data_IF_139600233789
#
_entry.id   IF_139600233789
#
_cell.length_a   1.000
_cell.length_b   1.000
_cell.length_c   1.000
_cell.angle_alpha   90.00
_cell.angle_beta   90.00
_cell.angle_gamma   90.00
#
_symmetry.space_group_name_H-M   'P 1'
#
loop_
_entity.id
_entity.type
_entity.pdbx_description
1 polymer ?
#
# COMPACT_ATOMS: atom_id res chain seq x y z
N UNK A 1 -83.70 47.72 4.70
CA UNK A 1 -83.02 48.19 3.82
C UNK A 1 -81.60 46.83 3.11
N UNK A 2 -81.85 46.12 2.53
CA UNK A 2 -81.97 45.68 0.92
C UNK A 2 -79.99 46.12 0.86
N UNK A 3 -79.49 45.26 -0.14
CA UNK A 3 -79.78 43.95 -0.93
C UNK A 3 -78.78 42.82 -1.07
N UNK A 4 -79.05 41.98 -1.74
CA UNK A 4 -78.64 40.94 -2.54
C UNK A 4 -76.70 40.96 -2.99
N UNK A 5 -76.61 40.06 -3.10
CA UNK A 5 -76.39 38.99 -3.86
C UNK A 5 -75.35 37.46 -4.02
N UNK A 6 -75.81 36.70 -3.79
CA UNK A 6 -75.20 35.50 -4.59
C UNK A 6 -74.36 35.51 -6.26
N UNK A 7 -73.09 34.84 -5.52
CA UNK A 7 -72.86 33.84 -6.87
C UNK A 7 -71.48 33.21 -6.50
N UNK A 8 -70.93 31.58 -5.96
CA UNK A 8 -70.51 31.03 -6.77
C UNK A 8 -70.53 30.45 -8.00
N UNK A 9 -69.52 29.90 -9.24
CA UNK A 9 -68.35 29.16 -8.75
C UNK A 9 -66.92 29.29 -9.40
N UNK A 10 -65.98 28.65 -9.51
CA UNK A 10 -65.37 27.69 -10.68
C UNK A 10 -64.06 27.20 -9.81
N UNK A 11 -64.53 25.84 -9.46
CA UNK A 11 -62.93 25.36 -9.71
C UNK A 11 -61.59 25.52 -10.29
N UNK A 12 -60.65 25.29 -8.97
CA UNK A 12 -59.27 24.55 -9.57
C UNK A 12 -58.49 23.67 -9.09
N UNK A 13 -58.66 22.79 -9.67
CA UNK A 13 -57.68 21.68 -9.14
C UNK A 13 -56.52 21.87 -8.91
N UNK A 14 -55.80 21.66 -7.78
CA UNK A 14 -54.37 21.91 -7.41
C UNK A 14 -53.89 20.67 -7.94
N UNK A 15 -52.95 20.37 -9.11
CA UNK A 15 -52.28 19.63 -9.22
C UNK A 15 -51.01 19.34 -8.07
N UNK A 16 -51.19 18.32 -7.34
CA UNK A 16 -50.01 18.05 -7.04
C UNK A 16 -48.99 17.19 -7.56
N UNK A 17 -48.12 18.21 -7.90
CA UNK A 17 -46.81 17.85 -8.72
C UNK A 17 -45.84 17.15 -7.82
N UNK A 18 -45.51 15.80 -7.53
CA UNK A 18 -44.82 14.93 -7.17
C UNK A 18 -43.71 15.07 -7.83
N UNK A 19 -42.75 16.04 -7.56
CA UNK A 19 -41.39 16.23 -7.99
C UNK A 19 -40.44 14.29 -7.62
N UNK A 20 -40.65 13.92 -8.58
CA UNK A 20 -40.07 12.60 -7.92
C UNK A 20 -38.29 13.36 -8.80
N UNK A 21 -37.37 13.69 -7.67
CA UNK A 21 -35.88 14.22 -8.36
C UNK A 21 -35.71 12.43 -8.36
N UNK A 22 -35.48 12.22 -9.79
CA UNK A 22 -34.68 10.94 -10.25
C UNK A 22 -33.28 11.58 -9.61
N UNK A 23 -32.78 10.93 -9.00
CA UNK A 23 -31.57 11.11 -8.39
C UNK A 23 -30.97 9.95 -9.69
N UNK A 24 -30.44 10.60 -10.64
CA UNK A 24 -29.58 9.95 -11.79
C UNK A 24 -28.46 9.78 -11.32
N UNK A 25 -27.98 8.39 -10.90
CA UNK A 25 -26.46 7.89 -9.94
C UNK A 25 -25.83 8.07 -11.85
N UNK A 26 -24.91 9.21 -11.58
CA UNK A 26 -24.23 10.18 -12.38
C UNK A 26 -22.46 8.92 -12.23
N UNK A 27 -22.65 8.36 -13.31
CA UNK A 27 -21.41 7.23 -13.39
C UNK A 27 -20.73 8.71 -13.41
N UNK A 28 -19.70 9.11 -12.92
CA UNK A 28 -18.04 9.60 -12.99
C UNK A 28 -17.57 8.18 -13.63
N UNK A 29 -17.44 8.19 -14.94
CA UNK A 29 -16.31 7.83 -15.42
C UNK A 29 -14.93 8.80 -15.54
N UNK A 30 -14.35 8.07 -14.13
CA UNK A 30 -13.19 8.72 -13.75
C UNK A 30 -12.40 9.08 -15.21
N UNK A 31 -12.29 10.34 -15.41
CA UNK A 31 -11.49 10.75 -16.36
C UNK A 31 -10.18 10.87 -15.89
N UNK A 32 -8.65 11.29 -16.47
CA UNK A 32 -7.69 11.60 -16.31
C UNK A 32 -8.15 12.99 -16.01
N UNK A 33 -7.11 13.93 -14.66
CA UNK A 33 -7.32 14.94 -14.44
C UNK A 33 -6.72 15.94 -15.70
N UNK A 34 -7.37 16.48 -16.78
CA UNK A 34 -6.04 17.29 -17.87
C UNK A 34 -5.05 18.75 -17.60
N UNK A 35 -5.88 18.65 -16.12
CA UNK A 35 -4.26 19.57 -15.16
C UNK A 35 -3.04 19.16 -15.46
N UNK A 36 -3.14 17.71 -14.71
CA UNK A 36 -2.07 17.03 -14.20
C UNK A 36 -1.05 16.81 -15.69
N UNK A 37 0.15 17.48 -15.46
CA UNK A 37 1.22 16.58 -16.68
C UNK A 37 0.80 17.10 -18.26
N UNK A 38 1.23 15.50 -18.98
CA UNK A 38 0.21 15.59 -19.88
C UNK A 38 -1.02 15.22 -20.38
N UNK A 39 -1.90 15.63 -20.27
CA UNK A 39 -3.35 15.44 -20.42
C UNK A 39 -3.89 14.29 -18.83
N UNK A 40 -2.97 14.32 -18.28
CA UNK A 40 -3.19 13.54 -17.08
C UNK A 40 -2.50 12.83 -16.41
N UNK A 41 -1.00 12.41 -17.25
CA UNK A 41 -0.35 11.38 -17.40
C UNK A 41 1.13 12.41 -17.89
N UNK A 42 2.20 11.71 -16.52
CA UNK A 42 3.06 12.15 -16.44
C UNK A 42 4.40 10.77 -17.25
N UNK A 43 5.03 11.06 -17.57
CA UNK A 43 6.64 10.35 -17.97
C UNK A 43 7.58 11.37 -18.11
N UNK A 44 9.05 10.71 -17.21
CA UNK A 44 9.71 10.87 -16.91
C UNK A 44 10.90 10.05 -17.57
N UNK A 45 11.67 10.61 -18.51
CA UNK A 45 12.23 9.71 -19.43
C UNK A 45 13.88 9.80 -18.05
N UNK A 46 14.17 9.35 -17.86
CA UNK A 46 15.20 8.94 -16.78
C UNK A 46 17.24 8.98 -17.40
N UNK A 47 16.68 8.04 -18.71
CA UNK A 47 18.21 7.03 -19.46
C UNK A 47 17.85 6.97 -20.26
N UNK A 48 18.82 6.12 -20.98
CA UNK A 48 18.96 5.68 -22.30
C UNK A 48 18.49 4.04 -22.24
N UNK A 49 17.86 3.16 -21.27
CA UNK A 49 17.94 1.74 -21.23
C UNK A 49 17.03 1.15 -20.46
N UNK A 50 16.21 2.33 -19.40
CA UNK A 50 14.77 1.57 -18.86
C UNK A 50 15.27 2.06 -17.49
N UNK A 51 13.57 2.38 -17.41
CA UNK A 51 12.98 3.00 -16.07
C UNK A 51 11.89 2.10 -15.61
N UNK A 52 11.80 2.19 -14.32
CA UNK A 52 10.61 1.66 -13.51
C UNK A 52 10.30 2.65 -12.68
N UNK A 53 8.77 2.90 -12.66
CA UNK A 53 7.76 3.44 -11.43
C UNK A 53 7.08 2.72 -10.89
N UNK A 54 7.77 2.21 -9.52
CA UNK A 54 7.08 1.30 -8.81
C UNK A 54 6.41 1.42 -7.62
N UNK A 55 6.40 2.94 -6.87
CA UNK A 55 5.96 3.31 -5.66
C UNK A 55 5.98 5.03 -5.75
N UNK A 56 4.68 5.43 -5.36
CA UNK A 56 3.99 6.54 -5.23
C UNK A 56 3.58 7.14 -4.02
N UNK A 57 4.43 8.58 -3.68
CA UNK A 57 3.70 9.04 -2.12
C UNK A 57 3.64 10.20 -2.50
N UNK A 58 2.01 11.13 -2.12
CA UNK A 58 1.91 12.19 -2.15
C UNK A 58 2.25 12.80 -0.64
N UNK A 59 3.09 13.98 -0.70
CA UNK A 59 3.71 15.03 0.66
C UNK A 59 2.60 15.80 0.91
N UNK A 60 2.22 15.97 2.29
CA UNK A 60 1.65 16.95 2.67
C UNK A 60 1.38 18.29 2.50
N UNK A 61 2.36 18.66 1.11
CA UNK A 61 2.51 20.09 0.59
C UNK A 61 1.77 19.92 -0.90
N UNK A 62 1.49 19.08 -1.45
CA UNK A 62 0.99 18.13 -2.65
C UNK A 62 1.88 17.98 -3.54
N UNK A 63 3.25 17.85 -3.21
CA UNK A 63 4.25 17.58 -3.88
C UNK A 63 3.86 16.19 -4.20
N UNK A 64 4.74 15.17 -5.24
CA UNK A 64 4.58 13.83 -5.41
C UNK A 64 6.03 13.31 -5.60
N UNK A 65 6.27 12.19 -4.63
CA UNK A 65 7.40 11.39 -4.55
C UNK A 65 7.20 10.22 -5.64
N UNK A 66 8.10 10.07 -6.48
CA UNK A 66 8.24 8.49 -7.26
C UNK A 66 9.03 7.95 -6.79
N UNK A 67 8.97 6.27 -6.73
CA UNK A 67 9.72 5.61 -6.29
C UNK A 67 10.13 4.19 -7.31
N UNK A 68 11.14 3.89 -7.88
CA UNK A 68 11.49 2.72 -8.98
C UNK A 68 12.93 2.57 -9.05
N UNK A 69 13.13 1.93 -10.05
CA UNK A 69 14.74 2.17 -10.84
C UNK A 69 14.89 2.53 -11.92
N UNK A 70 16.39 2.99 -12.49
CA UNK A 70 16.82 2.87 -13.30
C UNK A 70 17.86 2.54 -14.15
N UNK A 71 18.17 2.43 -15.45
CA UNK A 71 19.56 1.37 -16.03
C UNK A 71 20.53 1.79 -15.85
N UNK A 72 21.35 1.75 -15.82
CA UNK A 72 22.91 2.81 -16.29
C UNK A 72 23.66 2.02 -17.53
N UNK A 73 22.88 0.68 -17.79
CA UNK A 73 23.62 -0.43 -18.31
C UNK A 73 24.06 -1.73 -18.17
N UNK A 74 24.54 -1.59 -16.81
CA UNK A 74 25.00 -2.60 -16.26
C UNK A 74 23.89 -3.25 -15.18
N UNK A 75 23.21 -2.69 -14.82
CA UNK A 75 22.31 -3.12 -13.36
C UNK A 75 21.66 -2.09 -13.23
N UNK A 76 20.30 -2.22 -12.77
CA UNK A 76 19.35 -1.03 -12.06
C UNK A 76 20.27 -0.23 -10.84
N UNK A 77 19.60 0.87 -10.56
CA UNK A 77 20.07 2.01 -9.16
C UNK A 77 18.49 2.24 -8.77
N UNK A 78 18.58 2.27 -7.55
CA UNK A 78 17.35 2.90 -6.63
C UNK A 78 16.88 4.39 -7.57
N UNK A 79 15.72 4.21 -8.03
CA UNK A 79 15.21 5.87 -8.55
C UNK A 79 14.24 6.48 -7.64
N UNK A 80 15.00 7.74 -7.29
CA UNK A 80 13.30 8.21 -7.19
C UNK A 80 13.44 9.64 -7.39
N UNK A 81 12.27 10.20 -7.88
CA UNK A 81 12.22 11.90 -8.00
C UNK A 81 10.56 12.30 -7.87
N UNK A 82 11.29 13.38 -7.65
CA UNK A 82 9.84 14.19 -6.94
C UNK A 82 9.09 15.49 -8.13
N UNK A 83 7.79 15.43 -8.18
CA UNK A 83 6.69 15.77 -8.84
C UNK A 83 6.16 16.73 -8.17
N UNK A 84 5.84 18.27 -8.76
CA UNK A 84 4.85 19.22 -8.56
C UNK A 84 3.55 18.73 -8.47
N UNK A 85 2.41 19.05 -7.58
CA UNK A 85 0.93 18.72 -7.65
C UNK A 85 0.57 19.31 -9.13
N UNK A 86 0.84 19.94 -10.03
CA UNK A 86 0.47 19.71 -11.47
C UNK A 86 1.42 18.74 -12.24
N UNK A 87 1.88 17.84 -11.60
CA UNK A 87 2.68 16.32 -12.12
C UNK A 87 3.91 17.02 -13.04
N UNK A 88 4.75 18.34 -13.04
CA UNK A 88 5.77 18.86 -13.67
C UNK A 88 6.76 18.39 -12.45
N UNK A 89 7.87 18.13 -13.26
CA UNK A 89 9.26 17.87 -12.62
C UNK A 89 10.05 18.92 -11.30
N UNK A 90 10.01 18.58 -10.34
CA UNK A 90 10.39 19.31 -9.36
C UNK A 90 11.91 19.94 -9.06
N UNK A 91 12.64 20.84 -10.14
CA UNK A 91 13.59 21.03 -9.81
C UNK A 91 14.35 21.30 -9.12
N UNK A 92 13.96 21.59 -7.69
CA UNK A 92 14.43 22.15 -6.48
C UNK A 92 14.86 20.53 -5.90
N UNK A 93 14.42 19.38 -6.03
CA UNK A 93 14.87 18.52 -5.03
C UNK A 93 15.84 17.48 -6.27
N UNK A 94 17.06 17.58 -5.33
CA UNK A 94 18.26 17.05 -5.83
C UNK A 94 18.89 17.64 -7.20
N UNK A 95 18.46 19.17 -7.34
CA UNK A 95 19.14 19.98 -8.49
C UNK A 95 18.57 19.73 -9.83
N UNK A 96 18.33 18.40 -9.90
CA UNK A 96 17.59 18.05 -11.86
C UNK A 96 15.93 17.57 -11.16
N UNK A 97 15.86 17.06 -9.58
CA UNK A 97 14.47 16.57 -9.73
C UNK A 97 14.64 15.08 -9.85
N UNK A 98 15.40 14.56 -9.61
CA UNK A 98 15.87 12.98 -9.61
C UNK A 98 16.98 12.64 -8.47
N UNK A 99 17.33 11.28 -8.58
CA UNK A 99 18.00 10.56 -7.56
C UNK A 99 18.32 9.24 -8.39
N UNK A 100 19.59 9.00 -8.16
CA UNK A 100 19.89 7.54 -8.67
C UNK A 100 20.94 7.14 -7.71
N UNK A 101 20.99 5.95 -7.14
CA UNK A 101 21.38 5.51 -5.74
C UNK A 101 21.67 4.50 -5.78
N UNK A 102 23.19 3.63 -6.19
CA UNK A 102 23.49 2.31 -6.36
C UNK A 102 23.85 2.30 -5.04
N UNK A 103 22.89 0.63 -4.13
CA UNK A 103 23.33 0.30 -2.69
C UNK A 103 23.78 -0.60 -3.01
N UNK A 104 24.02 -1.21 -4.17
CA UNK A 104 24.77 -2.76 -3.93
C UNK A 104 25.63 -2.86 -4.88
N UNK A 105 25.83 -4.09 -5.22
CA UNK A 105 26.63 -4.44 -6.32
C UNK A 105 25.94 -4.47 -7.94
N UNK A 106 24.96 -4.69 -7.77
CA UNK A 106 24.08 -5.35 -8.99
C UNK A 106 22.79 -4.46 -9.21
N UNK A 107 21.44 -5.18 -8.97
CA UNK A 107 20.29 -4.62 -9.46
C UNK A 107 19.86 -4.21 -7.89
N UNK A 108 19.07 -2.92 -8.02
CA UNK A 108 18.30 -2.59 -6.90
C UNK A 108 17.41 -1.60 -7.07
N UNK A 109 15.93 -2.37 -6.33
CA UNK A 109 14.78 -1.78 -7.21
C UNK A 109 13.99 -1.31 -5.64
N UNK A 110 13.45 0.38 -5.65
CA UNK A 110 12.33 0.45 -4.62
C UNK A 110 10.95 0.59 -4.95
N UNK A 111 10.59 -0.33 -4.36
CA UNK A 111 8.71 -0.92 -4.27
C UNK A 111 7.99 -0.20 -3.36
N UNK A 112 8.88 0.50 -2.23
CA UNK A 112 7.98 1.36 -1.30
C UNK A 112 8.63 2.57 -0.85
N UNK A 113 7.65 3.61 -0.80
CA UNK A 113 8.13 4.80 0.14
C UNK A 113 7.27 5.57 1.19
N UNK A 114 8.11 5.80 2.14
CA UNK A 114 7.19 6.61 3.35
C UNK A 114 7.92 7.92 3.59
N UNK A 115 7.40 8.68 3.79
CA UNK A 115 7.57 10.28 4.83
C UNK A 115 7.67 10.18 6.09
N UNK A 116 8.88 10.33 6.84
CA UNK A 116 8.77 10.46 8.14
C UNK A 116 8.42 12.13 8.37
N UNK A 117 7.80 12.22 9.89
CA UNK A 117 7.55 13.67 10.55
C UNK A 117 8.33 14.54 10.09
N UNK A 118 9.64 14.75 10.20
CA UNK A 118 10.39 15.34 9.71
C UNK A 118 10.87 16.15 8.44
N UNK A 119 10.23 15.43 7.48
CA UNK A 119 10.46 15.70 6.21
C UNK A 119 11.14 14.29 5.55
N UNK A 120 11.64 14.05 6.10
CA UNK A 120 12.70 12.93 5.60
C UNK A 120 12.20 11.44 5.19
N UNK A 121 12.93 11.11 3.43
CA UNK A 121 11.97 10.20 2.82
C UNK A 121 12.69 8.80 2.83
N UNK A 122 12.01 8.01 3.58
CA UNK A 122 12.71 6.59 3.31
C UNK A 122 12.33 5.73 1.64
N UNK A 123 13.04 5.31 0.90
CA UNK A 123 13.00 4.27 -0.53
C UNK A 123 13.52 3.04 0.61
N UNK A 124 12.20 2.04 0.02
CA UNK A 124 12.69 0.47 0.24
C UNK A 124 11.78 -0.41 -0.31
N UNK A 125 13.31 -1.11 -0.82
CA UNK A 125 12.72 -2.72 -1.76
C UNK A 125 13.72 -3.57 -1.11
N UNK A 126 14.80 -3.82 -2.84
CA UNK A 126 15.98 -4.99 -2.32
C UNK A 126 17.20 -4.34 -2.96
N UNK A 127 17.86 -4.62 -2.62
CA UNK A 127 19.22 -4.98 -3.15
C UNK A 127 20.04 -6.37 -3.53
N UNK A 128 20.57 -6.63 -4.81
CA UNK A 128 20.99 -7.55 -5.68
C UNK A 128 22.12 -7.42 -5.59
N UNK A 129 23.43 -8.47 -4.43
CA UNK A 129 24.60 -9.05 -4.09
C UNK A 129 24.95 -10.28 -4.46
N UNK A 130 25.37 -10.49 -5.70
CA UNK A 130 26.18 -12.02 -6.45
C UNK A 130 24.52 -12.92 -6.55
N UNK A 131 23.57 -12.56 -6.74
CA UNK A 131 22.84 -13.19 -7.32
C UNK A 131 21.66 -13.54 -5.84
N UNK A 132 21.62 -13.07 -4.86
CA UNK A 132 21.00 -12.93 -3.63
C UNK A 132 20.43 -11.70 -3.62
N UNK A 133 18.80 -11.45 -3.02
CA UNK A 133 18.18 -10.71 -3.08
C UNK A 133 17.94 -9.90 -1.62
N UNK A 134 18.57 -8.80 -0.87
CA UNK A 134 18.19 -8.44 0.66
C UNK A 134 17.77 -7.26 0.27
N UNK A 135 16.77 -7.03 1.94
CA UNK A 135 16.27 -5.91 1.99
C UNK A 135 17.17 -4.81 1.86
N UNK A 136 16.56 -3.78 1.32
CA UNK A 136 17.75 -2.52 0.93
C UNK A 136 16.55 -1.23 1.42
N UNK A 137 17.29 -0.44 2.11
CA UNK A 137 16.59 1.11 2.65
C UNK A 137 17.32 2.03 2.29
N UNK A 138 17.17 2.51 1.70
CA UNK A 138 17.73 4.42 1.11
C UNK A 138 16.71 5.45 2.31
N UNK A 139 17.84 6.50 3.25
CA UNK A 139 17.24 7.70 3.60
C UNK A 139 17.49 8.86 3.23
N UNK A 140 16.61 9.43 2.42
CA UNK A 140 17.10 10.96 1.94
C UNK A 140 16.15 12.34 3.38
N UNK A 141 17.03 13.31 2.72
CA UNK A 141 16.65 14.41 3.08
C UNK A 141 15.09 14.77 2.68
N UNK A 142 14.56 15.97 2.75
CA UNK A 142 13.56 16.88 2.11
C UNK A 142 13.69 17.47 1.08
N UNK A 143 15.18 17.56 0.93
CA UNK A 143 15.53 18.31 -0.57
C UNK A 143 16.02 16.77 -1.23
N UNK A 144 15.89 15.67 -1.38
CA UNK A 144 16.52 14.28 -1.81
C UNK A 144 17.97 14.50 -1.97
N UNK A 145 18.87 15.06 -0.85
CA UNK A 145 20.61 14.60 -0.68
C UNK A 145 20.07 13.32 0.09
N UNK A 146 21.13 12.20 0.11
CA UNK A 146 21.46 11.71 0.84
C UNK A 146 21.39 11.90 2.64
N UNK A 147 20.73 10.99 3.49
CA UNK A 147 20.82 11.33 4.88
C UNK A 147 21.80 10.51 5.22
N UNK A 148 23.14 10.78 5.24
CA UNK A 148 24.61 10.29 5.50
C UNK A 148 24.46 10.00 7.31
N UNK A 149 23.44 10.16 8.16
CA UNK A 149 23.01 9.59 9.68
C UNK A 149 22.55 8.69 9.79
N UNK A 150 21.64 7.96 9.03
CA UNK A 150 21.16 6.88 8.35
C UNK A 150 21.70 5.75 8.50
N UNK A 151 21.47 4.76 8.97
CA UNK A 151 22.55 2.95 8.65
C UNK A 151 23.96 3.68 8.54
N UNK A 152 24.77 3.38 7.25
CA UNK A 152 25.52 3.44 6.60
C UNK A 152 25.88 4.27 5.38
N UNK A 153 26.21 5.37 5.85
CA UNK A 153 26.64 6.39 5.05
C UNK A 153 24.66 6.76 4.36
N UNK A 154 23.63 6.78 4.69
CA UNK A 154 22.02 6.77 4.48
C UNK A 154 21.69 5.23 3.85
N UNK A 155 22.53 4.38 3.89
CA UNK A 155 21.77 3.29 3.65
C UNK A 155 21.88 1.97 4.45
N UNK A 156 20.82 1.02 4.23
CA UNK A 156 20.69 0.08 5.23
C UNK A 156 20.29 -1.37 3.98
N UNK A 157 21.30 -2.64 4.81
CA UNK A 157 21.01 -3.38 3.57
C UNK A 157 20.85 -4.09 4.70
N UNK A 158 20.08 -5.36 4.41
CA UNK A 158 19.92 -6.83 5.72
C UNK A 158 19.24 -8.18 4.83
N UNK A 159 19.91 -8.73 4.90
CA UNK A 159 19.92 -10.51 5.11
C UNK A 159 18.62 -10.80 5.79
N UNK A 160 17.54 -10.96 6.10
CA UNK A 160 16.06 -11.49 6.66
C UNK A 160 16.11 -12.78 6.84
N UNK A 161 16.92 -13.48 5.35
CA UNK A 161 16.82 -14.78 5.11
C UNK A 161 17.96 -15.37 4.34
N UNK A 162 18.64 -16.71 3.74
CA UNK A 162 19.94 -16.92 3.48
C UNK A 162 19.87 -17.05 1.99
N UNK A 163 18.72 -16.58 1.58
CA UNK A 163 18.06 -16.47 -0.18
C UNK A 163 17.50 -14.84 -0.74
N UNK A 164 16.51 -14.76 -1.54
CA UNK A 164 16.05 -13.58 -1.33
C UNK A 164 15.03 -13.27 -0.76
N UNK A 165 15.24 -11.96 -0.31
CA UNK A 165 14.58 -11.08 0.22
C UNK A 165 14.29 -10.14 -0.29
N UNK A 166 12.70 -9.04 -0.15
CA UNK A 166 12.66 -7.89 -0.55
C UNK A 166 11.50 -6.85 0.48
N UNK A 167 11.40 -6.28 0.25
CA UNK A 167 9.92 -4.98 0.97
C UNK A 167 9.25 -4.44 0.10
N UNK A 168 8.41 -4.77 0.31
CA UNK A 168 7.02 -4.31 -0.64
C UNK A 168 6.48 -3.36 0.36
N UNK A 169 6.38 -3.20 1.91
CA UNK A 169 5.54 -2.04 2.48
C UNK A 169 6.84 -1.46 3.55
N UNK A 170 6.68 -0.27 3.54
CA UNK A 170 7.02 0.36 4.97
C UNK A 170 6.14 1.84 4.99
N UNK A 171 5.85 1.59 6.70
CA UNK A 171 5.38 2.47 7.21
C UNK A 171 6.30 3.20 8.63
N UNK A 172 5.97 4.74 8.83
CA UNK A 172 6.50 4.90 10.06
C UNK A 172 5.81 5.10 11.30
N UNK A 173 6.04 5.01 12.21
CA UNK A 173 5.33 5.18 13.64
C UNK A 173 5.11 6.47 14.01
N UNK A 174 4.60 6.70 15.41
CA UNK A 174 5.00 7.91 15.78
C UNK A 174 5.87 8.39 16.53
N UNK A 175 6.75 7.58 16.93
CA UNK A 175 7.97 7.39 17.88
C UNK A 175 9.12 7.38 16.44
N UNK A 176 9.36 7.36 15.43
CA UNK A 176 9.56 7.56 14.27
C UNK A 176 10.22 6.09 14.05
N UNK A 177 10.24 5.25 14.63
CA UNK A 177 10.32 3.92 14.65
C UNK A 177 9.75 3.47 13.10
N UNK A 178 10.49 2.28 12.37
CA UNK A 178 10.53 2.22 10.42
C UNK A 178 9.56 0.68 10.89
N UNK A 179 9.03 0.31 10.05
CA UNK A 179 8.12 -0.85 9.81
C UNK A 179 8.53 -1.03 8.65
N UNK A 180 9.17 -2.24 7.86
CA UNK A 180 9.17 -2.58 7.18
C UNK A 180 8.63 -4.15 7.07
N UNK A 181 7.85 -4.58 5.27
CA UNK A 181 7.11 -5.41 5.21
C UNK A 181 7.65 -6.21 3.88
N UNK A 182 7.69 -7.47 3.71
CA UNK A 182 7.98 -8.21 2.51
C UNK A 182 7.95 -9.62 2.55
N UNK A 183 8.48 -10.16 1.38
CA UNK A 183 8.58 -11.41 1.36
C UNK A 183 9.98 -11.78 1.49
N UNK A 184 10.36 -13.10 2.03
CA UNK A 184 11.79 -13.75 2.33
C UNK A 184 11.64 -15.36 1.78
N UNK A 185 12.91 -15.78 1.05
CA UNK A 185 12.36 -17.18 0.33
C UNK A 185 12.71 -18.30 1.64
N UNK A 186 11.62 -18.87 1.96
CA UNK A 186 11.58 -20.00 3.39
C UNK A 186 12.04 -21.59 2.40
N UNK A 187 12.60 -22.60 3.37
CA UNK A 187 12.21 -24.33 3.00
C UNK A 187 11.43 -24.74 2.42
N UNK A 188 10.13 -24.18 2.34
CA UNK A 188 8.88 -24.34 1.83
C UNK A 188 8.46 -23.38 0.73
N UNK A 189 8.94 -22.80 0.63
CA UNK A 189 8.60 -21.39 -0.57
C UNK A 189 8.35 -20.10 0.81
N UNK A 190 8.04 -18.93 -0.54
CA UNK A 190 7.95 -17.79 0.12
C UNK A 190 6.81 -17.63 1.35
N UNK A 191 7.46 -17.00 2.33
CA UNK A 191 7.01 -16.27 3.59
C UNK A 191 6.95 -14.81 3.55
N UNK A 192 5.91 -14.20 4.55
CA UNK A 192 5.62 -13.14 4.91
C UNK A 192 6.85 -12.84 6.23
N UNK A 193 7.35 -11.39 5.66
CA UNK A 193 8.14 -10.70 6.70
C UNK A 193 7.64 -9.35 7.34
N UNK A 194 8.08 -9.17 8.59
CA UNK A 194 7.76 -7.67 9.19
C UNK A 194 8.65 -7.59 10.00
N UNK A 195 9.28 -6.73 9.82
CA UNK A 195 10.94 -6.25 10.59
C UNK A 195 10.33 -4.41 11.23
N UNK A 196 11.28 -4.28 12.43
CA UNK A 196 11.20 -3.05 12.62
C UNK A 196 12.65 -2.49 13.36
N UNK A 197 12.53 -1.19 12.71
CA UNK A 197 14.37 -0.62 12.73
C UNK A 197 13.88 0.76 13.56
N UNK A 198 14.91 1.09 13.81
CA UNK A 198 15.24 2.31 14.45
C UNK A 198 15.32 3.39 13.88
N UNK A 199 15.21 4.22 14.29
CA UNK A 199 14.32 6.06 13.35
C UNK A 199 16.73 6.63 12.85
N UNK A 200 17.17 5.48 13.56
CA UNK A 200 19.11 5.95 13.17
C UNK A 200 19.15 4.72 11.79
N UNK A 201 18.13 3.22 11.11
CA UNK A 201 18.50 2.14 10.53
C UNK A 201 19.13 1.21 11.24
N UNK A 202 19.29 1.10 12.49
CA UNK A 202 19.75 -0.07 12.87
C UNK A 202 18.49 -0.80 12.89
N UNK A 203 18.64 -2.30 13.13
CA UNK A 203 17.44 -2.83 14.11
C UNK A 203 16.77 -2.79 15.15
N UNK A 204 15.62 -2.99 15.38
CA UNK A 204 15.09 -2.93 16.46
C UNK A 204 14.96 -4.05 17.14
N UNK A 205 16.03 -4.81 17.77
CA UNK A 205 16.06 -6.26 19.00
C UNK A 205 14.87 -6.14 19.64
N UNK A 206 14.09 -5.21 20.80
CA UNK A 206 12.63 -5.14 21.16
C UNK A 206 11.55 -5.64 20.32
N UNK A 207 11.68 -5.93 19.07
CA UNK A 207 10.29 -6.67 18.47
C UNK A 207 10.73 -7.96 17.68
N UNK A 208 9.86 -8.62 17.79
CA UNK A 208 9.72 -10.12 17.51
C UNK A 208 11.20 -11.10 17.87
N UNK A 209 11.44 -10.59 19.10
CA UNK A 209 12.97 -11.34 19.55
C UNK A 209 14.19 -11.00 19.15
N UNK A 210 14.35 -10.77 17.45
CA UNK A 210 15.54 -10.57 16.67
C UNK A 210 15.29 -9.20 15.45
N UNK A 211 14.32 -8.37 15.63
CA UNK A 211 14.01 -7.34 14.82
C UNK A 211 13.30 -7.54 13.93
N UNK A 212 12.53 -8.83 13.74
CA UNK A 212 11.57 -9.33 12.41
C UNK A 212 11.24 -10.65 13.09
N UNK A 213 9.78 -10.86 12.28
CA UNK A 213 9.10 -12.21 12.58
C UNK A 213 9.28 -12.41 11.25
N UNK A 214 9.37 -13.97 10.97
CA UNK A 214 8.74 -14.87 9.54
C UNK A 214 7.55 -15.19 9.99
N UNK A 215 6.36 -15.56 9.28
CA UNK A 215 4.93 -15.57 8.69
C UNK A 215 5.25 -16.81 7.74
N UNK A 216 4.62 -17.60 7.49
CA UNK A 216 4.70 -18.65 6.87
C UNK A 216 3.21 -18.67 6.27
N UNK A 217 2.64 -19.21 5.40
CA UNK A 217 0.88 -19.18 5.17
C UNK A 217 0.89 -20.01 4.31
N UNK A 218 0.03 -20.82 4.07
CA UNK A 218 0.22 -22.10 2.79
C UNK A 218 1.28 -22.45 2.50
N UNK A 219 1.57 -22.59 1.12
CA UNK A 219 3.01 -23.33 0.24
C UNK A 219 3.79 -22.04 -0.19
N UNK A 220 3.18 -21.09 -0.32
CA UNK A 220 4.05 -19.39 -0.78
C UNK A 220 3.08 -18.43 -0.85
N UNK A 221 3.58 -17.48 0.40
CA UNK A 221 3.05 -16.04 0.77
C UNK A 221 3.73 -14.59 0.25
N UNK A 222 2.74 -14.31 -0.35
CA UNK A 222 4.05 -12.52 -0.60
C UNK A 222 2.88 -11.38 0.05
N UNK A 223 3.85 -10.68 0.16
CA UNK A 223 3.09 -8.98 1.02
C UNK A 223 3.41 -8.47 -0.04
N UNK A 224 2.00 -7.44 0.14
CA UNK A 224 1.91 -6.48 -0.69
C UNK A 224 1.48 -5.72 -0.40
N UNK A 225 1.09 -5.28 1.02
CA UNK A 225 0.62 -4.07 1.66
C UNK A 225 0.92 -4.08 3.14
N UNK A 226 1.32 -2.78 4.03
CA UNK A 226 1.74 -2.81 5.61
C UNK A 226 0.47 -1.55 5.54
N UNK A 227 -0.11 -1.37 6.78
CA UNK A 227 -0.93 -0.86 7.56
C UNK A 227 -0.67 -1.19 8.94
N UNK A 228 -0.69 0.37 9.78
CA UNK A 228 -0.41 0.16 11.09
C UNK A 228 -1.87 1.68 11.39
N UNK A 229 -2.56 0.67 12.38
CA UNK A 229 -3.65 1.03 12.71
C UNK A 229 -3.41 2.03 13.80
N UNK A 230 -3.97 2.88 14.69
CA UNK A 230 -4.04 4.13 15.09
C UNK A 230 -4.11 3.83 17.08
N UNK A 231 -4.31 2.13 16.89
CA UNK A 231 -4.16 1.27 18.14
C UNK A 231 -2.42 0.82 18.59
N UNK A 232 -1.75 0.74 17.44
CA UNK A 232 -0.59 0.00 17.24
C UNK A 232 -0.94 -1.16 16.63
N UNK A 233 -1.56 -1.40 16.07
CA UNK A 233 -2.12 -2.68 15.17
C UNK A 233 -1.48 -3.03 13.99
N UNK A 234 -0.54 -3.68 13.52
CA UNK A 234 0.13 -3.81 12.14
C UNK A 234 -0.71 -5.06 11.46
N UNK A 235 -1.25 -4.48 10.70
CA UNK A 235 -1.73 -5.45 8.95
C UNK A 235 -0.78 -5.39 8.02
N UNK A 236 -0.49 -6.82 7.30
CA UNK A 236 0.12 -7.11 6.35
C UNK A 236 -0.94 -7.53 5.62
N UNK A 237 -1.31 -6.99 3.87
CA UNK A 237 -1.90 -7.78 3.33
C UNK A 237 -1.39 -8.34 1.86
N UNK A 238 -1.70 -9.36 1.49
CA UNK A 238 -1.16 -9.85 0.10
C UNK A 238 -2.10 -10.94 -0.31
N UNK A 239 -1.04 -12.08 -0.36
CA UNK A 239 -1.33 -13.59 -1.46
C UNK A 239 -0.86 -14.58 -0.72
N UNK A 240 -1.46 -16.09 -0.58
CA UNK A 240 -1.06 -17.05 -0.87
C UNK A 240 -1.34 -17.75 -1.12
N UNK A 241 -0.84 -19.31 -1.71
CA UNK A 241 -0.79 -20.14 -2.10
C UNK A 241 -2.06 -21.28 -1.45
N UNK A 242 -2.73 -22.06 -1.50
CA UNK A 242 -2.49 -23.07 -1.56
C UNK A 242 -2.08 -24.47 -2.23
N UNK A 243 -2.18 -25.88 -1.47
CA UNK A 243 -2.00 -26.92 -2.19
C UNK A 243 -2.44 -28.08 -1.90
N UNK A 244 -4.02 -28.52 -2.27
CA UNK A 244 -4.55 -29.81 -1.77
C UNK A 244 -4.13 -30.84 -2.29
N UNK A 245 -4.23 -32.09 -2.09
CA UNK A 245 -4.12 -33.33 -2.31
C UNK A 245 -4.67 -33.27 -3.40
N UNK A 246 -3.99 -33.99 -5.19
CA UNK A 246 -5.06 -33.58 -6.26
C UNK A 246 -6.14 -32.70 -6.45
N UNK A 247 -5.66 -31.40 -6.16
CA UNK A 247 -6.50 -30.46 -6.81
C UNK A 247 -5.45 -29.37 -7.19
N UNK A 248 -5.93 -28.71 -7.91
CA UNK A 248 -5.15 -27.59 -8.77
C UNK A 248 -4.77 -26.10 -8.18
N UNK A 249 -3.66 -26.42 -7.40
CA UNK A 249 -2.98 -24.93 -6.69
C UNK A 249 -3.90 -23.69 -6.80
N UNK A 250 -4.27 -23.11 -5.77
CA UNK A 250 -5.46 -22.28 -6.05
C UNK A 250 -4.26 -20.71 -5.11
N UNK A 251 -4.79 -19.54 -5.54
CA UNK A 251 -4.52 -18.34 -4.69
C UNK A 251 -5.76 -17.65 -4.16
N UNK A 252 -5.15 -17.29 -3.10
CA UNK A 252 -6.10 -16.59 -1.92
C UNK A 252 -5.49 -15.33 -1.02
N UNK A 253 -6.37 -14.30 -0.56
CA UNK A 253 -5.92 -12.80 -0.11
C UNK A 253 -5.73 -13.68 1.08
N UNK A 254 -4.62 -13.19 1.69
CA UNK A 254 -4.53 -13.10 3.01
C UNK A 254 -4.19 -11.70 3.90
N UNK A 255 -4.55 -11.34 4.72
CA UNK A 255 -4.97 -10.45 6.05
C UNK A 255 -4.01 -10.36 7.48
N UNK A 256 -2.53 -10.26 7.61
CA UNK A 256 -2.29 -11.05 9.24
C UNK A 256 -2.32 -9.94 9.98
N UNK A 257 -2.78 -9.82 10.38
CA UNK A 257 -2.33 -8.90 12.10
C UNK A 257 -1.76 -9.48 12.88
N UNK A 258 -0.78 -8.48 13.34
CA UNK A 258 0.33 -8.39 14.41
C UNK A 258 0.10 -7.32 15.25
N UNK A 259 0.75 -7.82 16.65
CA UNK A 259 0.81 -7.10 18.23
C UNK A 259 1.51 -5.54 17.38
N UNK A 260 1.79 -4.76 18.77
CA UNK A 260 3.08 -3.61 18.34
C UNK A 260 3.94 -4.38 18.75
N UNK A 261 4.13 -5.56 19.12
CA UNK A 261 5.91 -6.01 19.37
C UNK A 261 6.45 -7.17 18.16
N UNK A 262 5.23 -7.24 17.70
CA UNK A 262 5.63 -7.85 16.25
C UNK A 262 5.08 -8.96 16.45
N UNK A 263 4.66 -9.86 17.40
CA UNK A 263 4.01 -11.07 17.47
C UNK A 263 2.55 -11.06 16.27
N UNK A 264 2.43 -12.09 15.73
CA UNK A 264 1.49 -12.84 15.09
C UNK A 264 -0.17 -12.77 16.31
N UNK A 265 -0.68 -11.66 15.92
CA UNK A 265 -2.45 -11.71 16.32
C UNK A 265 -2.93 -13.08 15.98
N UNK A 266 -3.10 -14.13 16.81
CA UNK A 266 -3.62 -15.80 16.85
C UNK A 266 -5.23 -14.63 16.96
N UNK A 267 -5.82 -14.06 17.68
CA UNK A 267 -7.40 -13.90 17.73
C UNK A 267 -7.54 -13.11 16.54
N UNK A 268 -6.87 -12.36 15.59
CA UNK A 268 -7.38 -12.02 14.34
C UNK A 268 -7.88 -12.93 13.21
N UNK A 269 -9.47 -13.06 12.55
CA UNK A 269 -9.71 -14.23 11.79
C UNK A 269 -9.34 -15.76 12.43
N UNK A 270 -9.22 -16.55 11.68
CA UNK A 270 -9.00 -17.65 11.92
C UNK A 270 -7.09 -17.53 11.90
N UNK A 271 -7.12 -17.94 13.65
CA UNK A 271 -5.48 -17.91 13.77
C UNK A 271 -4.44 -16.83 13.13
N UNK A 272 -4.75 -15.78 12.91
CA UNK A 272 -4.21 -14.80 12.28
C UNK A 272 -3.96 -14.38 11.15
N UNK A 273 -5.05 -15.45 10.48
CA UNK A 273 -4.90 -15.15 9.16
C UNK A 273 -6.62 -14.39 8.69
N UNK A 274 -7.15 -14.04 7.89
CA UNK A 274 -8.70 -13.73 7.43
C UNK A 274 -8.84 -14.48 6.10
N UNK A 275 -8.91 -15.69 5.79
CA UNK A 275 -9.51 -16.66 4.35
C UNK A 275 -11.24 -15.77 4.09
N UNK A 276 -11.08 -16.01 2.70
CA UNK A 276 -12.67 -15.55 1.87
C UNK A 276 -13.50 -16.37 2.68
N UNK A 277 -14.23 -15.42 2.56
CA UNK A 277 -15.76 -15.47 2.54
C UNK A 277 -16.46 -17.13 2.18
N UNK A 278 -17.69 -17.49 2.46
CA UNK A 278 -18.36 -19.01 1.81
C UNK A 278 -18.53 -18.50 0.09
N UNK A 279 -18.02 -18.98 -0.33
CA UNK A 279 -18.22 -18.61 -2.73
C UNK A 279 -17.67 -18.00 -2.99
N UNK A 280 -17.10 -17.07 -2.74
CA UNK A 280 -15.80 -16.34 -3.38
C UNK A 280 -14.57 -16.74 -3.03
N UNK A 281 -13.28 -16.75 -3.70
CA UNK A 281 -11.97 -17.04 -3.31
C UNK A 281 -11.39 -15.83 -4.39
N UNK A 282 -11.51 -14.87 -3.73
CA UNK A 282 -10.53 -13.49 -3.46
C UNK A 282 -8.56 -13.92 -3.65
N UNK A 283 -8.28 -13.59 -5.07
CA UNK A 283 -6.94 -14.37 -5.71
C UNK A 283 -6.31 -13.44 -5.21
N UNK A 284 -6.04 -11.97 -4.79
CA UNK A 284 -5.02 -11.23 -4.41
C UNK A 284 -5.69 -10.39 -3.42
N UNK A 285 -4.59 -9.73 -2.57
CA UNK A 285 -4.73 -8.63 -2.35
C UNK A 285 -3.37 -7.67 -2.34
N UNK A 286 -3.91 -6.45 -2.71
CA UNK A 286 -2.73 -5.41 -3.15
C UNK A 286 -2.52 -3.99 -1.83
N UNK A 287 -3.43 -3.67 -1.48
CA UNK A 287 -3.54 -2.46 -0.88
C UNK A 287 -4.60 -2.26 0.07
N UNK A 288 -3.99 -1.77 1.34
CA UNK A 288 -4.97 -1.06 2.23
C UNK A 288 -5.14 0.36 2.57
N UNK A 289 -6.52 0.40 3.27
CA UNK A 289 -6.64 1.54 3.31
C UNK A 289 -7.54 2.47 4.37
N UNK A 290 -7.42 2.92 5.99
CA UNK A 290 -8.14 2.89 7.03
C UNK A 290 -9.17 4.39 6.40
N UNK A 291 -10.53 3.86 6.71
CA UNK A 291 -11.88 4.98 6.73
C UNK A 291 -12.02 5.47 8.03
N UNK A 292 -12.80 6.95 7.45
CA UNK A 292 -12.54 7.55 8.76
C UNK A 292 -13.47 7.43 9.85
N UNK A 293 -14.13 5.84 9.47
CA UNK A 293 -15.03 5.16 10.80
C UNK A 293 -14.21 4.01 11.43
N UNK A 294 -13.25 4.04 10.85
CA UNK A 294 -11.61 3.44 11.41
C UNK A 294 -11.98 1.49 11.08
N UNK A 295 -12.75 1.53 9.81
CA UNK A 295 -12.66 0.45 9.11
C UNK A 295 -12.08 0.46 7.82
N UNK A 296 -11.46 -0.77 7.81
CA UNK A 296 -10.10 -0.82 7.25
C UNK A 296 -10.73 -1.56 5.47
N UNK A 297 -10.79 -0.81 4.31
CA UNK A 297 -10.42 -1.11 3.23
C UNK A 297 -9.75 -2.27 2.65
N UNK A 298 -9.62 -3.02 1.85
CA UNK A 298 -8.86 -4.02 1.38
C UNK A 298 -9.42 -3.77 -0.21
N UNK A 299 -8.63 -3.69 -1.06
CA UNK A 299 -8.18 -3.83 -2.12
C UNK A 299 -7.44 -4.83 -2.75
N UNK A 300 -8.37 -5.57 -3.83
CA UNK A 300 -7.67 -7.10 -4.34
C UNK A 300 -8.61 -7.56 -5.62
N UNK A 301 -8.07 -8.86 -6.27
CA UNK A 301 -9.34 -9.64 -6.99
C UNK A 301 -9.78 -10.59 -6.57
N UNK A 302 -10.90 -10.95 -7.43
CA UNK A 302 -11.07 -12.70 -7.58
C UNK A 302 -10.81 -13.15 -8.64
N UNK A 303 -10.58 -14.61 -8.82
CA UNK A 303 -10.49 -15.06 -10.14
C UNK A 303 -12.27 -16.29 -10.00
N UNK A 304 -12.49 -15.83 -10.98
CA UNK A 304 -13.63 -16.84 -11.50
C UNK A 304 -14.20 -17.20 -12.89
N UNK A 305 -14.04 -18.47 -13.36
CA UNK A 305 -13.72 -18.91 -14.02
C UNK A 305 -12.42 -18.28 -15.61
N UNK A 306 -11.49 -18.02 -14.81
CA UNK A 306 -11.00 -17.66 -16.00
C UNK A 306 -10.70 -16.14 -16.14
N UNK A 307 -11.87 -15.33 -15.06
CA UNK A 307 -11.78 -13.73 -15.18
C UNK A 307 -11.74 -13.16 -14.00
N UNK A 308 -10.72 -12.47 -14.03
CA UNK A 308 -9.61 -11.67 -13.36
C UNK A 308 -10.97 -10.46 -12.58
N UNK A 309 -11.49 -10.25 -11.65
CA UNK A 309 -12.32 -8.82 -11.35
C UNK A 309 -11.87 -8.15 -10.14
N UNK A 310 -11.55 -7.06 -10.48
CA UNK A 310 -11.29 -6.14 -9.02
C UNK A 310 -12.14 -5.78 -8.43
N UNK A 311 -12.20 -5.96 -6.44
CA UNK A 311 -12.55 -6.10 -5.48
C UNK A 311 -12.44 -5.16 -4.58
N UNK A 312 -13.40 -4.45 -3.83
CA UNK A 312 -12.44 -4.35 -2.60
C UNK A 312 -13.80 -4.83 -1.47
N UNK A 313 -12.82 -4.53 0.05
CA UNK A 313 -13.33 -5.96 1.03
C UNK A 313 -13.62 -4.70 2.40
N UNK A 314 -14.25 -4.47 2.93
CA UNK A 314 -14.20 -3.96 4.14
C UNK A 314 -13.92 -4.76 5.39
N UNK A 315 -12.91 -4.84 6.26
CA UNK A 315 -12.74 -5.39 7.57
C UNK A 315 -13.34 -4.46 8.72
N UNK A 316 -14.42 -5.01 9.08
CA UNK A 316 -15.04 -4.30 10.36
C UNK A 316 -15.56 -5.22 11.35
N UNK A 317 -15.79 -4.38 12.63
CA UNK A 317 -15.12 -5.41 13.77
C UNK A 317 -17.07 -5.83 13.82
N UNK A 318 -17.52 -7.22 14.28
CA UNK A 318 -18.71 -7.57 14.74
C UNK A 318 -19.16 -7.04 16.30
N UNK A 319 -20.37 -6.30 15.55
CA UNK A 319 -20.56 -5.86 17.24
C UNK A 319 -20.28 -4.96 17.82
N UNK A 320 -20.61 -4.56 18.95
CA UNK A 320 -19.59 -3.17 19.82
C UNK A 320 -18.30 -3.48 19.62
N UNK A 321 -17.66 -2.15 19.94
CA UNK A 321 -16.11 -2.01 19.50
C UNK A 321 -14.91 -2.95 19.81
N UNK A 322 -15.35 -4.09 20.98
CA UNK A 322 -14.75 -5.24 21.21
C UNK A 322 -14.88 -6.66 20.80
N UNK A 323 -15.38 -6.86 19.49
CA UNK A 323 -15.55 -7.69 18.51
C UNK A 323 -14.39 -8.10 18.03
N UNK A 324 -14.06 -9.22 17.31
CA UNK A 324 -13.09 -9.46 16.19
C UNK A 324 -13.63 -9.01 14.65
N UNK A 325 -12.54 -8.67 13.92
CA UNK A 325 -12.79 -7.95 12.45
C UNK A 325 -13.06 -9.33 11.75
N UNK A 326 -14.01 -9.13 11.03
CA UNK A 326 -14.54 -10.12 10.21
C UNK A 326 -14.78 -9.67 8.24
N UNK A 327 -14.12 -9.89 7.72
CA UNK A 327 -14.09 -9.33 6.14
C UNK A 327 -15.80 -9.19 5.67
N UNK A 328 -16.41 -7.93 5.49
CA UNK A 328 -17.58 -8.16 4.94
C UNK A 328 -17.56 -7.27 3.16
N UNK A 329 -17.54 -8.01 2.01
CA UNK A 329 -18.14 -7.82 1.01
C UNK A 329 -19.09 -6.30 1.00
N UNK A 330 -18.61 -5.28 0.38
CA UNK A 330 -19.90 -4.09 0.22
C UNK A 330 -20.37 -4.40 -1.27
#
# INVERSE_FOLDING_TARGET
MSLFSIKCPMKLAALCLLLFTLCTAETFAASLDPGFGDNGKVAVDLGAYGDQANAVLVQPDGKILVGGSTSNTVDLDFMVFRLLADGSLDSEFNIDGTISTAVGSHDDEVFALALQGDGKILAAGYSSNNGSRDFAVARYNSDGSLDREFGLEGLVVTAVSDSDDEITGVAVQPDGKILLTGTALGDEGRVVVLARYQNNGSPDYTFADEGFTLSAVGTDARAESLLLTEEGRILVAGTYSEEKKNEKQTTALMVLAYNENGDLDTSFGHKGVTVPLDGLVPSAGYGMAIRDDGSILVAGSVEEDGTRMALYFSLARKGCRTGPLEIRAS
#
